data_IF_151839898092
#
_entry.id   IF_151839898092
#
_cell.length_a   1.000
_cell.length_b   1.000
_cell.length_c   1.000
_cell.angle_alpha   90.00
_cell.angle_beta   90.00
_cell.angle_gamma   90.00
#
_symmetry.space_group_name_H-M   'P 1'
#
loop_
_entity.id
_entity.type
_entity.pdbx_description
1 polymer ?
#
# COMPACT_ATOMS: atom_id res chain seq x y z
N UNK A 1 -11.78 -8.83 24.68
CA UNK A 1 -11.88 -9.20 23.75
C UNK A 1 -10.72 -8.39 22.84
N UNK A 2 -10.03 -9.25 22.08
CA UNK A 2 -8.60 -8.83 21.11
C UNK A 2 -9.84 -7.92 20.40
N UNK A 3 -8.85 -6.86 19.80
CA UNK A 3 -9.33 -5.72 19.34
C UNK A 3 -8.19 -6.08 17.71
N UNK A 4 -8.60 -6.31 16.58
CA UNK A 4 -8.29 -6.48 15.66
C UNK A 4 -8.60 -5.39 14.47
N UNK A 5 -8.04 -5.37 13.07
CA UNK A 5 -8.28 -4.64 12.15
C UNK A 5 -8.52 -5.48 10.82
N UNK A 6 -9.02 -6.10 10.02
CA UNK A 6 -9.17 -6.06 8.74
C UNK A 6 -9.07 -5.40 7.86
N UNK A 7 -7.28 -5.74 7.39
CA UNK A 7 -6.59 -4.99 6.21
C UNK A 7 -7.52 -5.57 5.03
N UNK A 8 -7.48 -4.44 3.75
CA UNK A 8 -7.98 -4.76 2.81
C UNK A 8 -6.45 -4.37 1.74
N UNK A 9 -6.43 -5.17 0.40
CA UNK A 9 -5.58 -4.63 -0.27
C UNK A 9 -6.44 -5.28 -1.93
N UNK A 10 -6.91 -4.32 -2.68
CA UNK A 10 -7.73 -4.25 -4.07
C UNK A 10 -6.66 -4.06 -5.01
N UNK A 11 -6.52 -4.90 -5.11
CA UNK A 11 -5.93 -4.55 -7.14
C UNK A 11 -6.41 -4.78 -8.04
N UNK A 12 -6.40 -4.59 -9.01
CA UNK A 12 -6.95 -5.07 -10.86
C UNK A 12 -7.89 -6.16 -10.51
N UNK A 13 -7.20 -7.46 -10.64
CA UNK A 13 -7.57 -8.70 -10.86
C UNK A 13 -7.25 -9.05 -9.28
N UNK A 14 -7.48 -8.81 -8.29
CA UNK A 14 -6.79 -9.59 -7.34
C UNK A 14 -7.08 -9.24 -6.02
N UNK A 15 -7.30 -9.72 -4.72
CA UNK A 15 -7.93 -9.09 -3.00
C UNK A 15 -6.44 -10.09 -2.57
N UNK A 16 -6.02 -9.26 -1.67
CA UNK A 16 -5.41 -9.52 -0.29
C UNK A 16 -5.86 -8.95 0.92
N UNK A 17 -5.76 -9.75 1.83
CA UNK A 17 -6.28 -9.48 3.29
C UNK A 17 -5.66 -9.95 4.13
N UNK A 18 -5.80 -9.72 5.33
CA UNK A 18 -5.37 -10.01 6.65
C UNK A 18 -5.87 -9.76 7.95
N UNK A 19 -6.13 -10.15 8.42
CA UNK A 19 -6.81 -9.91 10.56
C UNK A 19 -5.85 -9.83 10.86
N UNK A 20 -5.48 -8.43 11.58
CA UNK A 20 -4.11 -8.13 12.65
C UNK A 20 -5.01 -7.84 14.02
N UNK A 21 -4.40 -8.42 15.10
CA UNK A 21 -4.15 -8.02 16.30
C UNK A 21 -3.55 -6.67 16.37
N UNK A 22 -4.14 -5.83 17.17
CA UNK A 22 -3.68 -5.01 17.30
C UNK A 22 -2.57 -4.53 18.41
N UNK A 23 -3.04 -5.21 19.33
CA UNK A 23 -2.47 -5.17 20.67
C UNK A 23 -0.68 -5.98 20.23
N UNK A 24 -0.65 -6.96 19.49
CA UNK A 24 0.21 -8.09 19.33
C UNK A 24 0.91 -7.33 18.04
N UNK A 25 0.11 -7.04 17.08
CA UNK A 25 0.50 -6.55 15.51
C UNK A 25 0.72 -8.52 14.74
N UNK A 26 0.23 -9.20 15.18
CA UNK A 26 0.51 -10.46 15.06
C UNK A 26 -1.15 -10.47 13.68
N UNK A 27 -0.68 -11.15 12.58
CA UNK A 27 -1.76 -11.64 11.53
C UNK A 27 -2.44 -13.07 12.28
N UNK A 28 -3.40 -12.64 12.14
CA UNK A 28 -4.20 -13.60 13.06
C UNK A 28 -4.80 -14.93 12.00
N UNK A 29 -5.34 -14.35 10.62
CA UNK A 29 -5.72 -14.92 9.31
C UNK A 29 -5.06 -14.15 7.97
N UNK A 30 -5.14 -14.75 6.98
CA UNK A 30 -4.83 -14.42 5.95
C UNK A 30 -5.15 -14.54 4.55
N UNK A 31 -5.61 -13.86 3.57
CA UNK A 31 -5.22 -14.61 2.03
C UNK A 31 -5.75 -13.88 1.10
N UNK A 32 -6.02 -14.98 -0.45
CA UNK A 32 -5.83 -14.27 -1.20
C UNK A 32 -6.64 -14.40 -2.40
N UNK A 33 -7.71 -13.66 -3.29
CA UNK A 33 -8.22 -13.91 -4.35
C UNK A 33 -7.33 -13.59 -5.63
N UNK A 34 -7.76 -14.40 -6.91
CA UNK A 34 -7.12 -14.29 -7.90
C UNK A 34 -7.82 -13.88 -8.90
N UNK A 35 -7.10 -13.45 -10.26
CA UNK A 35 -7.98 -13.81 -11.68
C UNK A 35 -9.27 -13.62 -11.65
N UNK A 36 -9.80 -12.03 -10.64
CA UNK A 36 -10.94 -12.14 -10.77
C UNK A 36 -11.72 -10.85 -12.23
N UNK A 37 -12.73 -11.28 -12.78
CA UNK A 37 -13.27 -10.87 -13.97
C UNK A 37 -12.30 -11.43 -15.32
N UNK A 38 -11.50 -12.56 -14.88
CA UNK A 38 -10.57 -13.15 -16.08
C UNK A 38 -11.85 -14.20 -16.48
N UNK A 39 -11.98 -14.76 -17.83
CA UNK A 39 -12.41 -16.22 -18.21
C UNK A 39 -12.16 -17.48 -17.98
N UNK A 40 -11.44 -17.43 -16.88
CA UNK A 40 -10.95 -18.33 -16.17
C UNK A 40 -11.10 -18.63 -15.08
N UNK A 41 -11.25 -19.89 -14.12
CA UNK A 41 -11.53 -19.96 -12.64
C UNK A 41 -10.45 -19.37 -11.61
N UNK A 42 -11.22 -18.40 -11.20
CA UNK A 42 -10.39 -17.69 -10.21
C UNK A 42 -9.73 -18.67 -9.01
N UNK A 43 -8.64 -18.10 -8.30
CA UNK A 43 -7.87 -18.88 -7.14
C UNK A 43 -8.09 -17.95 -5.54
N UNK A 44 -9.24 -18.44 -4.73
CA UNK A 44 -9.21 -18.20 -3.34
C UNK A 44 -7.98 -18.96 -2.67
N UNK A 45 -7.33 -18.44 -1.84
CA UNK A 45 -6.73 -19.11 -0.78
C UNK A 45 -7.27 -18.20 0.40
N UNK A 46 -7.38 -18.66 1.74
CA UNK A 46 -7.50 -18.50 3.21
C UNK A 46 -6.82 -19.52 4.01
N UNK A 47 -6.15 -18.96 5.00
CA UNK A 47 -4.84 -19.53 6.33
C UNK A 47 -5.26 -18.93 7.44
N UNK A 48 -5.54 -19.73 8.01
CA UNK A 48 -5.77 -19.56 9.95
C UNK A 48 -5.21 -20.63 10.41
N UNK A 49 -4.90 -20.71 11.72
CA UNK A 49 -4.20 -21.53 12.51
C UNK A 49 -3.32 -22.30 11.78
N UNK A 50 -2.62 -22.11 10.55
CA UNK A 50 -1.68 -22.31 10.28
C UNK A 50 -2.44 -23.97 8.74
N UNK A 51 -3.58 -23.91 9.07
CA UNK A 51 -4.22 -24.28 7.72
C UNK A 51 -4.64 -23.79 7.17
N UNK A 52 -4.39 -24.16 5.38
CA UNK A 52 -4.90 -23.63 4.38
C UNK A 52 -6.34 -23.84 3.48
N UNK A 53 -6.92 -23.06 3.33
CA UNK A 53 -8.17 -23.72 2.92
C UNK A 53 -8.24 -23.28 0.84
N UNK A 54 -8.24 -23.35 0.22
CA UNK A 54 -8.21 -23.03 -1.32
C UNK A 54 -9.21 -23.51 -2.25
N UNK A 55 -10.16 -22.57 -2.73
CA UNK A 55 -10.86 -23.05 -3.84
C UNK A 55 -10.98 -22.43 -5.24
N UNK A 56 -11.04 -23.37 -6.18
CA UNK A 56 -11.35 -22.71 -7.72
C UNK A 56 -12.56 -22.84 -8.25
N UNK A 57 -12.83 -21.63 -8.34
CA UNK A 57 -14.20 -21.06 -8.99
C UNK A 57 -14.00 -20.10 -9.47
N UNK A 58 -14.66 -19.60 -10.53
CA UNK A 58 -15.25 -18.12 -11.72
C UNK A 58 -15.32 -17.29 -10.61
N UNK A 59 -14.91 -16.06 -11.06
CA UNK A 59 -15.07 -14.83 -10.02
C UNK A 59 -15.08 -13.45 -11.02
N UNK A 60 -16.57 -13.23 -10.78
CA UNK A 60 -16.91 -12.30 -12.08
C UNK A 60 -16.45 -10.84 -11.50
N UNK A 61 -16.63 -10.51 -10.00
CA UNK A 61 -16.19 -9.24 -9.92
C UNK A 61 -15.91 -8.80 -8.36
N UNK A 62 -14.83 -7.86 -7.88
CA UNK A 62 -14.56 -7.71 -6.63
C UNK A 62 -15.63 -8.41 -5.53
N UNK A 63 -16.64 -7.70 -5.97
CA UNK A 63 -17.89 -8.21 -4.97
C UNK A 63 -18.17 -9.53 -4.58
N UNK A 64 -18.33 -10.49 -5.91
CA UNK A 64 -18.63 -11.73 -5.40
C UNK A 64 -16.94 -12.85 -4.74
N UNK A 65 -16.00 -11.75 -5.01
CA UNK A 65 -14.76 -12.05 -4.16
C UNK A 65 -14.52 -11.70 -3.07
N UNK A 66 -15.29 -10.51 -2.21
CA UNK A 66 -15.12 -9.96 -1.08
C UNK A 66 -16.23 -11.09 -0.36
N UNK A 67 -17.33 -11.15 -0.90
CA UNK A 67 -17.87 -12.00 -0.40
C UNK A 67 -18.15 -13.41 0.16
N UNK A 68 -17.51 -14.04 -0.78
CA UNK A 68 -16.92 -15.34 -0.61
C UNK A 68 -15.25 -14.88 0.87
N UNK A 69 -14.83 -14.10 0.63
CA UNK A 69 -13.28 -13.71 1.39
C UNK A 69 -14.25 -14.11 3.03
N UNK A 70 -15.42 -13.20 3.29
CA UNK A 70 -16.23 -13.67 4.09
C UNK A 70 -16.69 -14.62 4.57
N UNK A 71 -17.35 -15.37 3.75
CA UNK A 71 -17.55 -16.74 3.85
C UNK A 71 -16.38 -17.92 4.38
N UNK A 72 -14.98 -17.59 4.09
CA UNK A 72 -14.28 -18.20 4.46
C UNK A 72 -14.09 -17.97 5.88
N UNK A 73 -14.51 -16.85 6.61
CA UNK A 73 -14.16 -16.26 8.00
C UNK A 73 -15.11 -17.35 8.93
N UNK A 74 -16.36 -17.24 8.24
CA UNK A 74 -17.56 -17.91 8.50
C UNK A 74 -17.29 -19.52 8.89
N UNK A 75 -17.03 -20.21 8.08
CA UNK A 75 -16.50 -21.26 7.30
C UNK A 75 -15.25 -22.74 8.18
N UNK A 76 -14.01 -21.28 8.53
CA UNK A 76 -12.99 -21.82 8.50
C UNK A 76 -12.11 -21.07 9.68
N UNK A 77 -12.56 -19.90 10.24
CA UNK A 77 -12.53 -19.02 10.92
C UNK A 77 -11.06 -18.25 10.62
N UNK A 78 -11.42 -16.96 11.61
CA UNK A 78 -11.53 -17.14 12.79
C UNK A 78 -13.49 -16.03 13.09
N UNK A 79 -14.29 -16.12 13.41
CA UNK A 79 -15.40 -15.67 12.94
C UNK A 79 -15.81 -14.58 13.08
N UNK A 80 -15.54 -13.40 12.16
CA UNK A 80 -15.67 -11.59 12.41
C UNK A 80 -16.77 -11.29 13.13
N UNK A 81 -17.62 -11.86 13.79
CA UNK A 81 -18.57 -11.48 14.39
C UNK A 81 -17.66 -11.49 16.38
N UNK A 82 -17.11 -12.25 16.51
CA UNK A 82 -16.10 -13.27 17.41
C UNK A 82 -14.97 -12.11 17.16
N UNK A 83 -14.23 -11.81 16.57
CA UNK A 83 -12.71 -12.04 16.28
C UNK A 83 -12.25 -10.17 16.96
N UNK A 84 -13.45 -9.18 16.89
CA UNK A 84 -13.52 -8.02 17.73
C UNK A 84 -12.88 -6.97 16.83
N UNK A 85 -13.61 -6.85 15.52
CA UNK A 85 -12.97 -6.11 14.25
C UNK A 85 -13.13 -4.60 14.86
N UNK A 86 -12.36 -3.66 14.82
CA UNK A 86 -13.00 -2.47 15.29
C UNK A 86 -12.57 -1.76 14.14
N UNK A 87 -11.92 -1.88 13.00
CA UNK A 87 -11.96 -0.92 11.75
C UNK A 87 -11.44 -1.95 10.54
N UNK A 88 -12.19 -1.62 9.41
CA UNK A 88 -11.22 -2.16 7.74
C UNK A 88 -10.21 -0.75 7.61
N UNK A 89 -9.11 -1.24 7.32
CA UNK A 89 -8.08 -1.01 6.67
C UNK A 89 -7.92 -0.92 5.01
N UNK A 90 -8.62 -0.57 4.26
CA UNK A 90 -8.32 0.24 2.81
C UNK A 90 -6.75 0.47 2.27
N UNK A 91 -5.99 0.00 1.76
CA UNK A 91 -4.70 0.38 1.09
C UNK A 91 -5.37 1.20 -0.30
N UNK A 92 -4.88 2.43 -0.44
CA UNK A 92 -4.87 3.37 -2.04
C UNK A 92 -3.67 3.97 -2.44
N UNK A 93 -3.45 3.39 -3.38
CA UNK A 93 -2.07 3.57 -3.75
C UNK A 93 -2.13 5.35 -4.24
N UNK A 94 -2.88 5.77 -4.55
CA UNK A 94 -3.12 7.51 -4.73
C UNK A 94 -3.78 8.20 -4.24
N UNK A 95 -3.25 9.03 -3.33
CA UNK A 95 -3.85 10.22 -2.73
C UNK A 95 -4.14 11.65 -3.22
N UNK A 96 -3.10 11.73 -4.38
CA UNK A 96 -2.95 13.05 -5.08
C UNK A 96 -2.50 14.04 -4.17
N UNK A 97 -3.02 15.36 -4.29
CA UNK A 97 -2.47 16.48 -3.11
C UNK A 97 -3.93 16.66 -2.11
N UNK A 98 -4.62 15.52 -2.35
CA UNK A 98 -6.02 15.58 -1.35
C UNK A 98 -5.88 15.27 0.16
N UNK A 99 -5.43 13.21 0.07
CA UNK A 99 -5.07 13.11 1.33
C UNK A 99 -3.46 13.28 1.60
N UNK A 100 -3.62 13.76 2.91
CA UNK A 100 -2.03 14.19 3.31
C UNK A 100 -1.97 12.73 4.61
N UNK A 101 -2.87 12.56 4.83
CA UNK A 101 -3.00 11.37 5.78
C UNK A 101 -4.28 10.44 5.44
N UNK A 102 -3.98 9.24 6.59
CA UNK A 102 -5.94 8.34 5.88
C UNK A 102 -7.10 9.12 6.32
N UNK A 103 -7.83 8.67 6.39
CA UNK A 103 -9.02 9.00 5.94
C UNK A 103 -10.27 8.20 6.26
N UNK A 104 -11.71 8.74 6.58
CA UNK A 104 -12.92 7.89 6.52
C UNK A 104 -13.15 7.88 5.56
N UNK A 105 -13.68 6.40 5.35
CA UNK A 105 -14.36 5.64 4.18
C UNK A 105 -16.39 6.40 4.33
N UNK A 106 -16.05 6.98 3.04
CA UNK A 106 -17.72 7.91 3.03
C UNK A 106 -17.85 8.28 1.75
N UNK A 107 -19.00 8.35 1.66
CA UNK A 107 -19.41 8.62 0.25
C UNK A 107 -18.24 9.58 -1.41
N UNK A 108 -18.13 10.40 -0.06
CA UNK A 108 -17.16 11.77 -0.50
C UNK A 108 -16.10 11.56 -0.96
N UNK A 109 -15.17 10.36 0.08
CA UNK A 109 -14.09 10.31 -0.16
C UNK A 109 -13.73 9.04 -0.69
N UNK A 110 -14.82 8.04 -0.92
CA UNK A 110 -14.58 6.89 -2.17
C UNK A 110 -14.97 7.89 -3.71
N UNK A 111 -15.31 8.97 -4.03
CA UNK A 111 -15.89 9.75 -5.25
C UNK A 111 -14.20 10.15 -5.49
N UNK A 112 -14.01 11.05 -4.38
CA UNK A 112 -12.17 11.72 -4.80
C UNK A 112 -11.24 10.54 -5.00
N UNK A 113 -11.13 9.12 -4.16
CA UNK A 113 -10.42 8.24 -4.37
C UNK A 113 -10.51 7.50 -6.27
N UNK A 114 -11.95 7.71 -6.79
CA UNK A 114 -12.39 7.19 -7.85
C UNK A 114 -11.95 8.92 -9.15
N UNK A 115 -11.89 9.93 -8.78
CA UNK A 115 -11.52 10.88 -9.34
C UNK A 115 -9.87 10.84 -9.11
N UNK A 116 -9.47 10.68 -8.28
CA UNK A 116 -7.61 10.10 -8.51
C UNK A 116 -7.36 9.41 -9.14
N UNK A 117 -8.37 7.67 -10.21
CA UNK A 117 -7.99 7.22 -10.84
C UNK A 117 -7.45 7.35 -12.03
N UNK A 118 -7.03 8.83 -12.02
CA UNK A 118 -6.64 9.70 -13.28
C UNK A 118 -5.17 9.32 -13.19
N UNK A 119 -4.60 9.71 -11.81
CA UNK A 119 -3.15 9.47 -11.80
C UNK A 119 -3.07 8.43 -11.46
N UNK A 120 -3.78 7.03 -10.74
CA UNK A 120 -3.68 5.46 -11.01
C UNK A 120 -4.76 4.86 -11.52
N UNK A 121 -4.88 4.62 -12.85
CA UNK A 121 -5.60 4.20 -13.56
C UNK A 121 -6.13 2.70 -12.94
N UNK A 122 -4.69 1.89 -13.20
CA UNK A 122 -5.51 0.41 -12.39
C UNK A 122 -5.46 0.23 -11.24
N UNK A 123 -5.10 1.32 -10.39
CA UNK A 123 -5.74 0.90 -8.60
C UNK A 123 -6.67 1.65 -7.99
N UNK A 124 -6.98 2.61 -8.18
CA UNK A 124 -7.79 3.74 -7.48
C UNK A 124 -9.16 2.87 -8.18
N UNK A 125 -9.52 2.80 -8.95
CA UNK A 125 -10.88 2.51 -9.39
C UNK A 125 -11.34 1.11 -8.73
N UNK A 126 -10.61 0.14 -8.47
CA UNK A 126 -10.44 -1.18 -8.10
C UNK A 126 -10.55 -0.47 -5.71
N UNK A 127 -9.84 -0.33 -6.22
CA UNK A 127 -9.99 -0.33 -4.23
C UNK A 127 -10.70 0.10 -3.70
N UNK A 128 -11.39 1.56 -4.62
CA UNK A 128 -12.48 2.54 -4.15
C UNK A 128 -13.87 1.69 -4.16
N UNK A 129 -13.79 0.48 -5.09
CA UNK A 129 -14.98 -0.80 -5.19
C UNK A 129 -14.70 -1.11 -4.09
N UNK A 130 -13.77 -1.91 -3.73
CA UNK A 130 -13.38 -2.61 -3.03
C UNK A 130 -14.06 -2.30 -1.09
N UNK A 131 -13.66 -0.67 -1.44
CA UNK A 131 -14.59 -0.20 0.05
C UNK A 131 -15.72 0.18 -0.13
N UNK A 132 -16.37 0.61 -1.41
CA UNK A 132 -17.67 0.51 -1.56
C UNK A 132 -18.57 -1.02 -0.64
N UNK A 133 -17.99 -2.06 -1.11
CA UNK A 133 -18.70 -3.32 -0.98
C UNK A 133 -18.38 -3.45 0.36
N UNK A 134 -16.77 -3.79 1.20
CA UNK A 134 -16.76 -3.25 2.39
C UNK A 134 -17.85 -2.70 3.48
N UNK A 135 -17.84 -1.74 2.64
CA UNK A 135 -18.76 -0.82 3.55
C UNK A 135 -20.90 -1.40 3.97
N UNK A 136 -20.90 -2.08 2.63
CA UNK A 136 -22.07 -2.49 2.44
C UNK A 136 -22.18 -3.96 3.65
N UNK A 137 -20.86 -4.65 3.68
CA UNK A 137 -21.12 -5.72 4.29
C UNK A 137 -20.48 -6.22 5.75
N UNK A 138 -20.39 -4.72 5.97
CA UNK A 138 -19.72 -4.67 7.51
C UNK A 138 -20.17 -3.35 7.08
N UNK A 139 -21.76 -3.15 7.56
CA UNK A 139 -21.80 -1.55 7.66
C UNK A 139 -21.57 -0.16 9.01
N UNK A 140 -21.18 -1.58 9.92
CA UNK A 140 -21.27 -0.62 11.57
C UNK A 140 -20.11 -1.17 11.45
N UNK A 141 -19.20 -1.26 10.94
CA UNK A 141 -17.49 -1.00 10.83
C UNK A 141 -16.91 0.31 10.72
N UNK A 142 -16.43 1.18 11.55
CA UNK A 142 -15.58 2.08 10.54
C UNK A 142 -14.86 1.82 9.38
N UNK A 143 -14.35 2.44 8.69
CA UNK A 143 -13.35 1.52 7.45
C UNK A 143 -12.55 2.93 6.99
N UNK A 144 -11.10 2.78 6.66
CA UNK A 144 -10.69 3.74 6.57
C UNK A 144 -9.64 3.62 5.32
N UNK A 145 -9.42 4.72 4.13
CA UNK A 145 -8.40 4.76 3.37
C UNK A 145 -7.16 5.13 3.74
N UNK A 146 -5.98 4.08 3.45
CA UNK A 146 -4.77 4.52 4.08
C UNK A 146 -3.46 4.55 2.48
N UNK A 147 -3.13 5.61 2.54
CA UNK A 147 -2.69 6.01 1.07
C UNK A 147 -0.91 6.02 1.08
N UNK A 148 -0.85 5.22 0.12
CA UNK A 148 0.88 4.95 -0.04
C UNK A 148 1.80 6.54 -0.47
N UNK A 149 0.83 7.53 -1.01
CA UNK A 149 1.35 8.64 -1.28
C UNK A 149 1.46 9.93 -0.16
N UNK A 150 0.67 9.34 0.90
CA UNK A 150 0.49 10.39 2.01
C UNK A 150 2.39 10.33 2.90
N UNK A 151 2.82 9.41 2.82
CA UNK A 151 3.80 9.54 3.45
C UNK A 151 4.67 10.19 3.10
N UNK A 152 5.00 10.61 1.33
CA UNK A 152 5.70 11.93 0.42
C UNK A 152 5.04 13.09 0.17
N UNK A 153 3.70 12.78 1.40
CA UNK A 153 2.90 14.15 1.05
C UNK A 153 3.68 15.38 1.22
N UNK A 154 4.82 15.70 1.96
CA UNK A 154 5.35 16.54 2.39
C UNK A 154 6.72 17.01 1.74
N UNK A 155 6.76 16.28 0.39
CA UNK A 155 8.03 16.56 -0.47
C UNK A 155 8.65 17.25 -0.78
N UNK A 156 9.26 18.16 -0.43
CA UNK A 156 9.77 19.53 -0.55
C UNK A 156 9.84 19.36 -2.70
N UNK A 157 9.54 20.86 -3.19
CA UNK A 157 9.32 20.93 -4.39
C UNK A 157 10.43 20.88 -5.42
N UNK A 158 11.62 21.02 -4.34
CA UNK A 158 13.18 20.43 -5.45
C UNK A 158 13.38 18.98 -5.66
N UNK A 159 12.58 17.98 -4.68
CA UNK A 159 12.19 16.74 -5.10
C UNK A 159 10.94 16.18 -5.93
N UNK A 160 9.88 17.10 -5.54
CA UNK A 160 8.32 16.51 -6.42
C UNK A 160 8.53 17.12 -7.49
N UNK A 161 9.20 18.21 -7.83
CA UNK A 161 8.87 19.01 -9.15
C UNK A 161 9.36 18.28 -10.65
N UNK A 162 8.98 17.78 -11.56
CA UNK A 162 9.86 16.87 -12.66
C UNK A 162 10.50 18.28 -13.60
N UNK A 163 11.41 18.15 -13.97
CA UNK A 163 11.79 19.27 -15.15
C UNK A 163 10.98 19.32 -16.57
N UNK A 164 9.81 19.86 -16.28
CA UNK A 164 8.84 19.47 -17.77
C UNK A 164 8.16 21.36 -17.47
N UNK A 165 7.62 21.31 -18.84
CA UNK A 165 7.47 22.59 -19.05
C UNK A 165 5.96 23.17 -17.77
N UNK A 166 5.99 24.19 -16.91
CA UNK A 166 5.50 24.46 -15.63
C UNK A 166 3.74 24.39 -15.92
N UNK A 167 3.27 24.88 -16.89
CA UNK A 167 2.09 25.40 -17.33
C UNK A 167 1.20 23.86 -17.02
N UNK A 168 1.96 23.43 -18.01
CA UNK A 168 1.50 21.73 -18.00
C UNK A 168 1.75 20.81 -17.23
N UNK A 169 2.59 20.69 -16.59
CA UNK A 169 2.64 20.32 -14.89
C UNK A 169 1.62 20.65 -14.15
N UNK A 170 1.52 21.97 -13.92
CA UNK A 170 0.28 22.48 -13.12
C UNK A 170 -1.00 22.02 -13.71
N UNK A 171 -1.51 21.81 -14.74
CA UNK A 171 -2.28 21.58 -15.38
C UNK A 171 -2.95 20.29 -15.44
N UNK A 172 -2.32 19.65 -15.64
CA UNK A 172 -2.36 17.78 -15.46
C UNK A 172 -2.28 17.14 -13.59
N UNK A 173 -1.61 18.20 -12.75
CA UNK A 173 -1.09 18.04 -11.55
C UNK A 173 0.03 16.80 -11.47
N UNK A 174 1.11 17.09 -12.51
CA UNK A 174 2.27 16.06 -12.53
C UNK A 174 3.12 16.83 -11.78
N UNK A 175 3.43 15.79 -10.59
CA UNK A 175 4.62 16.05 -9.57
C UNK A 175 4.83 14.35 -9.57
N UNK A 176 6.24 14.28 -8.32
CA UNK A 176 6.45 13.35 -7.57
C UNK A 176 5.54 12.98 -6.40
N UNK A 177 4.71 12.20 -6.27
CA UNK A 177 3.58 11.73 -5.28
C UNK A 177 4.65 10.67 -4.56
N UNK A 178 5.45 9.73 -4.96
CA UNK A 178 5.96 8.80 -3.72
C UNK A 178 5.22 7.45 -4.47
N UNK A 179 5.74 6.32 -4.10
CA UNK A 179 4.93 4.79 -4.27
C UNK A 179 5.48 3.63 -2.96
N UNK A 180 4.59 2.57 -2.81
CA UNK A 180 5.07 2.52 -1.38
C UNK A 180 4.45 2.86 -0.37
N UNK A 181 4.31 3.81 0.05
CA UNK A 181 4.79 4.76 1.12
C UNK A 181 4.31 3.88 2.60
N UNK A 182 3.43 3.26 2.55
CA UNK A 182 2.81 2.19 3.86
C UNK A 182 4.10 1.60 4.48
N UNK A 183 4.41 0.69 2.98
CA UNK A 183 5.96 0.08 3.62
C UNK A 183 6.89 0.60 3.91
N UNK A 184 7.48 1.91 3.56
CA UNK A 184 8.44 2.71 3.61
C UNK A 184 8.67 3.02 5.18
N UNK A 185 6.84 3.92 5.30
CA UNK A 185 6.59 4.51 6.60
C UNK A 185 6.70 3.61 7.63
N UNK A 186 6.53 2.38 7.76
CA UNK A 186 6.70 1.24 8.54
C UNK A 186 8.09 0.69 8.80
N UNK A 187 8.80 0.32 7.61
CA UNK A 187 10.01 0.13 7.54
C UNK A 187 10.78 1.32 8.61
N UNK A 188 10.84 2.85 7.83
CA UNK A 188 11.27 3.42 8.98
C UNK A 188 10.99 3.58 10.33
N UNK A 189 9.78 3.35 10.68
CA UNK A 189 9.45 3.61 12.10
C UNK A 189 9.94 2.44 12.92
N UNK A 190 10.71 0.83 12.21
CA UNK A 190 10.83 0.04 13.26
C UNK A 190 12.68 -0.16 13.46
N UNK A 191 12.76 0.31 12.59
CA UNK A 191 14.63 0.13 12.00
C UNK A 191 15.46 1.01 13.31
N UNK A 192 14.95 2.07 14.15
CA UNK A 192 15.40 2.72 15.49
C UNK A 192 15.69 1.57 16.22
N UNK A 193 14.18 0.91 16.45
CA UNK A 193 14.61 0.16 17.21
C UNK A 193 15.11 -1.84 16.96
N UNK A 194 15.21 -1.90 16.36
CA UNK A 194 16.25 -2.69 15.75
C UNK A 194 17.90 -2.76 15.62
N UNK A 195 17.94 -1.49 15.49
CA UNK A 195 19.26 -0.97 15.51
C UNK A 195 19.69 -0.38 16.67
N UNK A 196 18.99 -0.38 17.65
CA UNK A 196 19.41 0.44 18.96
C UNK A 196 19.85 1.54 18.91
N UNK A 197 19.13 2.47 18.06
CA UNK A 197 19.85 3.90 17.86
C UNK A 197 18.03 5.01 18.16
N UNK A 198 18.42 6.37 18.77
CA UNK A 198 17.21 7.00 18.20
C UNK A 198 16.89 7.42 17.19
N UNK A 199 15.77 7.05 16.67
CA UNK A 199 15.05 7.64 15.39
C UNK A 199 15.72 8.78 15.07
N UNK A 200 15.79 10.27 16.30
CA UNK A 200 16.15 11.47 15.75
C UNK A 200 17.27 11.30 15.18
N UNK A 201 17.72 12.34 14.11
CA UNK A 201 18.71 12.31 13.15
C UNK A 201 19.27 11.09 12.85
N UNK A 202 18.59 10.03 12.65
CA UNK A 202 19.03 8.94 12.09
C UNK A 202 18.81 8.95 10.27
N UNK A 203 19.83 8.71 9.49
CA UNK A 203 19.42 8.85 7.94
C UNK A 203 19.39 7.40 7.79
N UNK A 204 17.97 7.15 6.62
CA UNK A 204 17.57 5.81 6.51
C UNK A 204 17.38 5.51 4.94
N UNK A 205 17.73 4.67 4.21
CA UNK A 205 17.39 4.60 3.14
C UNK A 205 16.66 3.30 2.70
N UNK A 206 15.65 3.13 2.62
CA UNK A 206 14.68 1.85 2.59
C UNK A 206 14.18 1.44 1.15
N UNK A 207 14.75 0.38 0.78
CA UNK A 207 14.23 0.03 -0.45
C UNK A 207 13.27 -1.18 -0.22
N UNK A 208 11.90 -0.70 -1.15
CA UNK A 208 10.57 -1.91 -1.18
C UNK A 208 10.88 -2.13 -2.87
N UNK A 209 11.53 -3.85 -2.70
CA UNK A 209 11.89 -4.56 -3.83
C UNK A 209 10.68 -5.57 -4.41
N UNK A 210 10.18 -5.62 -5.76
CA UNK A 210 9.07 -6.94 -5.99
C UNK A 210 9.02 -6.36 -7.11
N UNK A 211 8.15 -6.87 -7.95
CA UNK A 211 7.94 -6.94 -9.49
C UNK A 211 8.19 -5.45 -9.90
N UNK A 212 7.76 -4.01 -8.81
CA UNK A 212 7.78 -2.73 -9.00
C UNK A 212 9.23 -2.76 -7.77
N UNK A 213 10.25 -1.78 -8.33
CA UNK A 213 10.94 -0.95 -7.02
C UNK A 213 10.76 -0.06 -7.18
N UNK A 214 10.77 0.83 -5.30
CA UNK A 214 10.86 1.91 -5.00
C UNK A 214 11.95 1.97 -3.75
N UNK A 215 12.57 3.13 -3.62
CA UNK A 215 13.18 3.33 -2.82
C UNK A 215 13.38 5.00 -2.26
N UNK A 216 13.28 4.89 -0.65
CA UNK A 216 13.01 6.22 -0.28
C UNK A 216 14.02 6.46 0.89
N UNK A 217 14.22 7.84 1.20
CA UNK A 217 15.40 8.08 1.64
C UNK A 217 15.13 8.84 3.00
N UNK A 218 15.18 8.44 4.16
CA UNK A 218 14.02 9.42 5.20
C UNK A 218 15.50 10.28 6.36
N UNK A 219 15.13 11.44 7.30
CA UNK A 219 15.91 12.09 7.19
C UNK A 219 16.84 12.60 6.42
N UNK A 220 16.95 12.67 5.28
CA UNK A 220 18.26 13.38 4.35
C UNK A 220 18.18 15.03 5.35
N UNK A 221 19.19 15.72 5.75
CA UNK A 221 19.49 17.18 6.10
C UNK A 221 19.58 17.31 5.10
N UNK A 222 19.37 18.23 4.37
CA UNK A 222 19.82 19.07 3.27
C UNK A 222 20.81 19.80 3.87
N UNK A 223 21.73 19.90 3.62
CA UNK A 223 22.56 21.83 3.73
C UNK A 223 21.91 22.81 2.44
N UNK A 224 21.01 23.69 3.95
CA UNK A 224 20.69 24.44 3.44
C UNK A 224 21.94 25.43 3.12
N UNK A 225 22.54 26.08 2.03
CA UNK A 225 22.96 27.15 1.61
C UNK A 225 22.26 28.02 2.85
N UNK A 226 23.70 29.04 3.80
CA UNK A 226 22.75 29.89 4.33
C UNK A 226 23.18 31.56 3.45
N UNK A 227 22.14 31.67 3.18
CA UNK A 227 22.13 33.19 2.38
C UNK A 227 21.35 33.75 3.91
N UNK A 228 22.33 33.99 5.11
CA UNK A 228 22.02 34.90 6.09
C UNK A 228 20.80 35.15 6.58
N UNK A 229 19.81 33.95 7.17
CA UNK A 229 18.66 33.93 7.64
C UNK A 229 18.48 32.98 8.24
N UNK A 230 18.55 33.52 9.72
CA UNK A 230 18.08 32.80 11.14
C UNK A 230 16.83 31.91 11.08
N UNK A 231 17.23 30.78 10.83
CA UNK A 231 15.81 29.78 11.45
C UNK A 231 16.80 28.20 11.47
N UNK A 232 16.59 28.10 12.71
CA UNK A 232 17.24 26.39 13.30
C UNK A 232 15.79 25.81 13.32
N UNK A 233 15.18 24.88 11.75
CA UNK A 233 14.29 24.11 11.82
C UNK A 233 14.65 22.95 11.46
N UNK A 234 14.46 21.51 12.45
CA UNK A 234 15.01 20.83 11.50
C UNK A 234 14.14 19.84 11.22
N UNK A 235 14.17 20.36 9.81
CA UNK A 235 13.19 19.74 8.59
C UNK A 235 13.20 17.95 7.94
N UNK A 236 12.50 17.55 8.61
CA UNK A 236 12.10 15.75 8.04
C UNK A 236 12.02 15.98 7.00
N UNK A 237 12.39 15.91 5.52
CA UNK A 237 12.35 15.86 4.74
C UNK A 237 12.58 14.10 4.01
N UNK A 238 11.17 13.75 3.56
CA UNK A 238 11.62 12.12 2.85
C UNK A 238 11.53 12.33 1.47
N UNK A 239 12.35 11.94 0.91
CA UNK A 239 13.29 11.94 -0.61
C UNK A 239 12.55 10.44 -0.76
N UNK A 240 11.80 9.88 -1.59
CA UNK A 240 11.43 9.57 -3.16
C UNK A 240 12.71 9.37 -4.04
N UNK A 241 13.73 8.47 -4.58
CA UNK A 241 15.11 8.54 -5.40
C UNK A 241 14.75 7.97 -6.45
N UNK A 242 13.55 7.00 -6.85
CA UNK A 242 13.30 6.49 -8.35
C UNK A 242 12.32 5.16 -8.10
N UNK A 243 10.98 5.69 -9.07
CA UNK A 243 10.82 3.90 -9.20
C UNK A 243 11.65 3.47 -10.44
N UNK A 244 11.77 2.07 -10.01
CA UNK A 244 12.92 1.67 -11.91
C UNK A 244 11.02 0.56 -11.77
N UNK A 245 10.65 0.61 -12.78
CA UNK A 245 10.24 -0.42 -13.59
C UNK A 245 10.90 -1.28 -14.14
N UNK A 246 10.90 -3.00 -13.41
CA UNK A 246 11.75 -4.16 -14.03
C UNK A 246 11.55 -4.18 -14.83
N UNK A 247 12.44 -4.65 -16.29
CA UNK A 247 12.02 -4.59 -17.47
C UNK A 247 11.09 -5.76 -17.78
N UNK A 248 10.07 -6.20 -18.36
CA UNK A 248 10.04 -7.37 -18.57
C UNK A 248 10.40 -8.32 -19.01
N UNK A 249 10.86 -8.98 -17.81
CA UNK A 249 11.80 -10.33 -18.42
C UNK A 249 10.96 -11.46 -18.19
N UNK A 250 10.62 -11.40 -20.32
CA UNK A 250 10.50 -12.53 -20.65
C UNK A 250 11.06 -13.97 -19.88
N UNK A 251 10.50 -15.07 -19.81
CA UNK A 251 11.27 -16.50 -19.64
C UNK A 251 11.68 -16.80 -20.77
N UNK A 252 12.94 -16.39 -20.74
CA UNK A 252 13.86 -17.58 -21.36
C UNK A 252 14.30 -18.83 -20.60
N UNK A 253 13.76 -19.61 -21.02
CA UNK A 253 14.33 -20.97 -21.08
C UNK A 253 15.92 -20.87 -20.78
N UNK A 254 16.89 -21.61 -19.81
CA UNK A 254 17.81 -22.02 -19.89
C UNK A 254 19.12 -21.84 -20.42
N UNK A 255 20.23 -21.07 -19.43
CA UNK A 255 21.35 -21.13 -19.89
C UNK A 255 22.05 -20.49 -18.35
N UNK A 256 22.86 -21.83 -17.75
CA UNK A 256 23.49 -21.41 -16.24
C UNK A 256 24.48 -20.40 -17.38
N UNK A 257 25.00 -19.33 -16.17
CA UNK A 257 26.71 -18.77 -16.77
C UNK A 257 27.54 -19.11 -15.55
N UNK A 258 28.07 -20.12 -16.35
CA UNK A 258 29.39 -20.45 -15.02
C UNK A 258 30.08 -19.21 -14.81
N UNK A 259 30.68 -18.83 -13.46
CA UNK A 259 31.20 -18.19 -13.01
C UNK A 259 32.72 -18.50 -12.93
N UNK A 260 33.69 -18.34 -14.18
CA UNK A 260 34.93 -18.86 -13.85
C UNK A 260 35.72 -17.88 -12.67
N UNK A 261 36.17 -18.49 -11.73
CA UNK A 261 37.42 -17.68 -11.01
C UNK A 261 38.13 -17.89 -11.76
N UNK A 262 39.36 -16.67 -12.28
CA UNK A 262 40.86 -16.94 -12.22
C UNK A 262 41.15 -15.74 -11.24
N UNK A 263 42.34 -16.47 -10.77
CA UNK A 263 43.69 -15.93 -10.10
C UNK A 263 43.47 -14.68 -9.11
#
# INVERSE_FOLDING_TARGET
MAKTVLVINSGSSSIKYQLVDLESGEGLASGLVEKIGEPVDGHYKHEYNGEKHELEEPIHDHEQGLKRVLGFFDEFGPKLADAGIVAVGHRVVQGGSIFPKPALVTNKTINQVKDLAVLAPLHNGPEAKGAEVMRSLLPDVPQIFVFDSSFFFQLPKVASTYALNKEIADQYHIRRYGAHGTSHEYISSVVPDVVGKPAEGLKQIVLHIGNGASQAVDHAVFLQCDDGGNAGGVFQHKVFVKRLQAPHVRHAHGQALGLKQTG
#
